data_IF_566381737232
#
_entry.id   IF_566381737232
#
_cell.length_a   1.000
_cell.length_b   1.000
_cell.length_c   1.000
_cell.angle_alpha   90.00
_cell.angle_beta   90.00
_cell.angle_gamma   90.00
#
_symmetry.space_group_name_H-M   'P 1'
#
loop_
_entity.id
_entity.type
_entity.pdbx_description
1 polymer ?
#
# COMPACT_ATOMS: atom_id res chain seq x y z
N UNK A 1 6.55 11.96 18.12
CA UNK A 1 6.48 10.60 18.61
C UNK A 1 6.80 9.98 17.74
N UNK A 2 6.52 10.18 16.16
CA UNK A 2 6.69 9.06 15.40
C UNK A 2 8.12 9.38 14.38
N UNK A 3 8.37 10.22 14.16
CA UNK A 3 9.78 10.87 13.38
C UNK A 3 10.84 10.14 13.84
N UNK A 4 10.89 9.27 15.06
CA UNK A 4 11.83 8.20 15.10
C UNK A 4 10.97 6.80 15.07
N UNK A 5 10.01 6.29 14.61
CA UNK A 5 9.31 5.41 14.66
C UNK A 5 9.88 3.87 14.03
N UNK A 6 10.06 3.07 14.62
CA UNK A 6 11.25 1.94 14.47
C UNK A 6 12.18 2.43 13.17
N UNK A 7 12.81 3.69 13.23
CA UNK A 7 13.66 4.28 12.55
C UNK A 7 14.67 3.13 12.26
N UNK A 8 15.19 2.62 13.71
CA UNK A 8 16.43 1.36 13.17
C UNK A 8 16.33 0.30 12.71
N UNK A 9 15.11 -0.14 12.93
CA UNK A 9 14.33 -1.53 12.31
C UNK A 9 14.34 -0.78 10.62
N UNK A 10 13.37 0.37 10.24
CA UNK A 10 13.54 0.48 9.11
C UNK A 10 15.20 0.66 8.21
N UNK A 11 15.86 1.23 8.46
CA UNK A 11 17.55 1.82 8.21
C UNK A 11 18.14 0.10 8.13
N UNK A 12 17.85 -0.94 9.16
CA UNK A 12 18.43 -2.43 9.24
C UNK A 12 18.20 -3.26 7.88
N UNK A 13 16.95 -2.93 7.39
CA UNK A 13 16.31 -3.77 6.32
C UNK A 13 16.40 -2.91 5.57
N UNK A 14 16.69 -2.27 4.93
CA UNK A 14 17.31 -1.17 4.05
C UNK A 14 18.74 -1.30 3.71
N UNK A 15 19.77 -2.04 4.25
CA UNK A 15 20.99 -1.77 4.59
C UNK A 15 21.07 -3.42 4.40
N UNK A 16 20.16 -4.40 4.72
CA UNK A 16 19.89 -5.63 4.48
C UNK A 16 19.52 -6.41 3.48
N UNK A 17 18.74 -5.30 2.58
CA UNK A 17 18.24 -5.38 1.02
C UNK A 17 18.95 -4.70 -0.12
N UNK A 18 19.92 -4.18 1.14
CA UNK A 18 21.52 -2.74 -0.14
C UNK A 18 20.13 -1.77 -1.20
N UNK A 19 19.10 -1.57 -0.20
CA UNK A 19 18.42 -0.40 -1.33
C UNK A 19 18.07 1.22 -0.38
N UNK A 20 18.53 2.33 -1.30
CA UNK A 20 18.30 3.39 -0.74
C UNK A 20 17.80 4.40 -2.02
N UNK A 21 16.86 4.77 -2.01
CA UNK A 21 15.80 4.78 -0.82
C UNK A 21 14.90 3.54 -1.05
N UNK A 22 14.14 3.01 -0.14
CA UNK A 22 13.19 1.86 -0.29
C UNK A 22 11.77 2.70 -1.02
N UNK A 23 11.42 1.75 -2.08
CA UNK A 23 10.73 2.23 -3.07
C UNK A 23 8.96 1.16 -3.33
N UNK A 24 8.35 2.45 -2.38
CA UNK A 24 6.39 1.32 -2.09
C UNK A 24 5.86 2.11 -3.28
N UNK A 25 5.16 1.52 -3.94
CA UNK A 25 3.87 1.86 -4.84
C UNK A 25 2.71 1.60 -3.50
N UNK A 26 2.02 2.46 -3.98
CA UNK A 26 0.64 2.44 -3.19
C UNK A 26 -0.17 2.60 -4.41
N UNK A 27 -1.33 1.90 -4.19
CA UNK A 27 -2.18 1.41 -5.08
C UNK A 27 -3.77 0.94 -4.49
N UNK A 28 -4.53 1.14 -5.34
CA UNK A 28 -6.26 0.89 -5.11
C UNK A 28 -7.11 1.77 -5.95
N UNK A 29 -8.43 1.43 -5.61
CA UNK A 29 -9.20 2.17 -6.15
C UNK A 29 -9.51 3.48 -5.78
N UNK A 30 -10.15 4.22 -6.66
CA UNK A 30 -10.41 5.69 -6.31
C UNK A 30 -11.31 6.27 -5.04
N UNK A 31 -10.81 6.80 -4.41
CA UNK A 31 -11.79 7.01 -3.04
C UNK A 31 -10.91 5.91 -1.98
N UNK A 32 -10.11 5.29 -2.35
CA UNK A 32 -9.71 3.69 -1.09
C UNK A 32 -9.09 5.04 0.13
N UNK A 33 -8.09 6.00 -0.14
CA UNK A 33 -7.57 6.85 0.60
C UNK A 33 -6.34 6.97 0.49
N UNK A 34 -5.70 5.95 -0.59
CA UNK A 34 -4.04 6.42 -1.11
C UNK A 34 -3.63 7.43 -0.57
N UNK A 35 -3.85 8.51 -1.06
CA UNK A 35 -2.95 10.08 -0.47
C UNK A 35 -3.56 10.74 0.74
N UNK A 36 -4.36 10.47 1.29
CA UNK A 36 -4.95 10.48 2.67
C UNK A 36 -4.20 9.59 3.78
N UNK A 37 -3.99 8.42 3.20
CA UNK A 37 -2.42 7.38 4.18
C UNK A 37 -1.04 7.90 4.01
N UNK A 38 -0.96 8.05 2.51
CA UNK A 38 0.50 8.92 2.44
C UNK A 38 0.92 10.27 3.46
N UNK A 39 -0.15 11.27 3.29
CA UNK A 39 -0.82 12.38 4.31
C UNK A 39 0.07 11.67 5.96
N UNK A 40 -0.54 10.60 6.38
CA UNK A 40 -0.57 10.33 7.78
C UNK A 40 0.61 9.68 7.84
N UNK A 41 0.84 8.89 6.89
CA UNK A 41 2.30 8.48 7.37
C UNK A 41 3.35 9.77 7.43
N UNK A 42 3.40 10.41 6.24
CA UNK A 42 4.15 12.01 6.40
C UNK A 42 3.92 12.91 7.96
N UNK A 43 2.56 13.20 7.90
CA UNK A 43 2.49 14.12 8.89
C UNK A 43 2.79 13.66 10.39
N UNK A 44 3.18 12.12 10.36
CA UNK A 44 3.54 11.38 11.58
C UNK A 44 4.87 11.77 11.73
N UNK A 45 6.08 11.23 10.54
CA UNK A 45 7.27 11.37 10.58
C UNK A 45 7.70 12.95 10.73
N UNK A 46 7.16 13.80 10.32
CA UNK A 46 7.75 15.57 10.61
C UNK A 46 9.21 15.40 10.29
N UNK A 47 9.19 15.11 8.82
CA UNK A 47 10.06 15.06 7.86
C UNK A 47 9.90 15.90 6.89
N UNK A 48 10.95 16.69 6.22
CA UNK A 48 10.94 17.53 4.83
C UNK A 48 10.04 16.53 3.75
N UNK A 49 8.97 16.33 3.09
CA UNK A 49 8.42 15.64 1.90
C UNK A 49 8.66 16.34 0.82
N UNK A 50 9.38 15.72 -0.11
CA UNK A 50 9.57 16.35 -1.18
C UNK A 50 8.78 15.63 -2.04
N UNK A 51 8.22 16.63 -3.01
CA UNK A 51 6.62 15.53 -4.12
C UNK A 51 7.51 15.70 -5.54
N UNK A 52 7.94 14.47 -5.93
CA UNK A 52 8.26 14.35 -7.26
C UNK A 52 6.79 14.05 -8.09
N UNK A 53 6.82 14.85 -9.59
CA UNK A 53 6.00 14.40 -10.68
C UNK A 53 7.38 13.60 -11.98
N UNK A 54 7.30 12.47 -12.05
CA UNK A 54 7.84 12.33 -13.39
C UNK A 54 7.13 12.70 -14.64
N UNK A 55 7.73 13.52 -15.40
CA UNK A 55 6.88 14.00 -16.43
C UNK A 55 6.69 13.42 -18.08
N UNK A 56 7.72 12.29 -17.44
CA UNK A 56 7.30 11.31 -18.17
C UNK A 56 5.47 10.12 -18.39
N UNK A 57 5.21 10.17 -16.68
CA UNK A 57 3.83 9.67 -16.29
C UNK A 57 3.30 10.55 -15.95
N UNK A 58 2.67 11.24 -16.60
CA UNK A 58 1.16 11.65 -16.49
C UNK A 58 0.54 11.22 -14.94
N UNK A 59 0.55 11.69 -13.71
CA UNK A 59 -0.56 10.87 -12.80
C UNK A 59 -0.01 9.71 -11.29
N UNK A 60 1.40 10.02 -11.79
CA UNK A 60 2.44 9.09 -10.60
C UNK A 60 3.04 10.24 -10.00
N UNK A 61 2.71 10.74 -8.59
CA UNK A 61 3.08 11.48 -7.81
C UNK A 61 4.07 10.22 -6.89
N UNK A 62 5.15 10.73 -6.64
CA UNK A 62 5.95 10.34 -5.45
C UNK A 62 6.74 11.19 -4.22
N UNK A 63 6.65 10.70 -3.28
CA UNK A 63 6.60 11.18 -2.07
C UNK A 63 8.01 10.97 -1.42
N UNK A 64 9.00 11.92 -0.63
CA UNK A 64 9.88 11.18 -0.51
C UNK A 64 9.87 11.72 1.13
N UNK A 65 10.15 10.73 1.95
CA UNK A 65 10.03 10.70 3.56
C UNK A 65 11.19 11.30 3.68
N UNK A 66 12.03 10.97 3.35
CA UNK A 66 13.65 11.09 3.53
C UNK A 66 14.47 10.74 2.42
N UNK A 67 15.99 10.62 2.27
CA UNK A 67 16.43 9.48 1.69
C UNK A 67 16.14 8.10 1.71
N UNK A 68 15.77 7.49 2.58
CA UNK A 68 15.56 6.27 3.26
C UNK A 68 14.23 5.30 2.57
N UNK A 69 13.34 6.29 1.93
CA UNK A 69 11.60 5.72 2.03
C UNK A 69 11.15 6.39 0.74
N UNK A 70 10.38 5.98 -0.08
CA UNK A 70 10.24 6.75 -1.28
C UNK A 70 8.55 6.24 -1.43
N UNK A 71 7.46 6.99 -1.37
CA UNK A 71 6.03 6.35 -1.89
C UNK A 71 5.69 7.18 -2.83
N UNK A 72 5.42 5.65 -3.85
CA UNK A 72 4.52 6.24 -4.99
C UNK A 72 2.81 5.86 -5.50
N UNK A 73 2.28 7.03 -4.69
CA UNK A 73 0.50 7.50 -5.22
C UNK A 73 0.36 7.47 -6.68
N UNK A 74 -0.18 6.10 -7.13
CA UNK A 74 -0.63 5.66 -8.34
C UNK A 74 -1.66 5.94 -8.55
N UNK A 75 -2.45 6.66 -9.95
CA UNK A 75 -4.27 6.70 -10.22
C UNK A 75 -4.97 5.57 -9.69
N UNK A 76 -5.93 5.54 -9.32
CA UNK A 76 -7.11 4.72 -8.71
C UNK A 76 -7.73 3.56 -10.07
N UNK A 77 -8.36 2.49 -9.26
CA UNK A 77 -8.96 2.01 -10.95
C UNK A 77 -10.77 2.67 -10.11
N UNK A 78 -11.87 2.17 -10.62
CA UNK A 78 -13.04 2.89 -10.50
C UNK A 78 -13.44 3.55 -11.39
N UNK A 79 -12.39 4.68 -12.61
CA UNK A 79 -13.30 5.92 -13.18
C UNK A 79 -13.86 5.81 -14.51
N UNK A 80 -13.72 4.00 -14.91
CA UNK A 80 -14.55 3.80 -15.63
C UNK A 80 -13.58 2.60 -16.72
N UNK A 81 -14.23 1.80 -18.08
CA UNK A 81 -13.21 0.83 -18.33
C UNK A 81 -12.31 1.51 -19.19
N UNK A 82 -11.95 2.68 -19.74
CA UNK A 82 -11.09 3.17 -20.87
C UNK A 82 -9.83 3.89 -19.72
N UNK A 83 -10.68 4.32 -18.99
CA UNK A 83 -9.72 4.92 -17.57
C UNK A 83 -9.12 4.05 -16.74
N UNK A 84 -9.49 2.81 -16.48
CA UNK A 84 -9.11 1.78 -15.74
C UNK A 84 -7.50 0.74 -16.49
N UNK A 85 -7.86 0.93 -17.83
CA UNK A 85 -6.86 0.24 -18.60
C UNK A 85 -5.71 1.23 -18.81
N UNK A 86 -5.69 2.88 -18.98
CA UNK A 86 -5.25 3.66 -18.36
C UNK A 86 -4.60 3.39 -17.46
N UNK A 87 -4.91 3.48 -16.41
CA UNK A 87 -4.92 2.94 -15.12
C UNK A 87 -3.73 1.72 -14.62
N UNK A 88 -4.26 0.65 -15.27
CA UNK A 88 -3.57 -0.51 -14.79
C UNK A 88 -2.29 -0.67 -15.85
N UNK A 89 -2.34 0.32 -17.15
CA UNK A 89 -1.25 -0.01 -17.80
C UNK A 89 0.00 1.19 -17.12
N UNK A 90 -0.16 2.31 -17.13
CA UNK A 90 0.62 3.05 -15.88
C UNK A 90 1.51 1.72 -14.49
N UNK A 91 0.40 1.54 -13.56
CA UNK A 91 0.87 1.16 -12.62
C UNK A 91 1.63 -0.42 -12.77
N UNK A 92 1.41 -1.35 -14.39
CA UNK A 92 2.34 -2.38 -14.93
C UNK A 92 3.19 -1.51 -15.16
N UNK A 93 3.70 -0.72 -15.96
CA UNK A 93 4.69 0.25 -16.65
C UNK A 93 5.87 0.47 -15.61
N UNK A 94 4.94 0.60 -14.05
CA UNK A 94 6.24 1.43 -13.04
C UNK A 94 6.35 0.12 -12.20
N UNK A 95 5.83 -1.02 -12.27
CA UNK A 95 6.50 -2.32 -11.89
C UNK A 95 7.53 -2.69 -12.69
N UNK A 96 7.33 -3.14 -14.03
CA UNK A 96 8.31 -3.14 -14.54
C UNK A 96 9.44 -1.97 -14.92
N UNK A 97 9.45 -0.90 -14.53
CA UNK A 97 10.73 -0.20 -14.40
C UNK A 97 11.68 -0.79 -13.73
N UNK A 98 13.13 -0.61 -14.30
CA UNK A 98 14.14 -0.89 -14.22
C UNK A 98 15.47 -0.20 -14.20
N UNK A 99 16.30 -0.60 -12.54
CA UNK A 99 17.57 -0.10 -13.10
C UNK A 99 18.51 -0.99 -13.18
N UNK A 100 19.97 -0.54 -13.05
CA UNK A 100 20.82 -1.48 -13.52
C UNK A 100 21.86 -1.01 -12.46
N UNK A 101 22.51 -2.35 -11.75
CA UNK A 101 23.51 -2.23 -10.56
C UNK A 101 24.38 -3.53 -10.71
N UNK A 102 26.01 -3.15 -10.85
CA UNK A 102 26.13 -4.45 -10.85
C UNK A 102 26.46 -5.57 -12.23
N UNK A 103 26.41 -4.95 -13.36
CA UNK A 103 25.58 -5.58 -14.35
C UNK A 103 24.67 -6.77 -14.17
N UNK A 104 23.67 -6.57 -13.12
CA UNK A 104 22.34 -6.69 -12.62
C UNK A 104 21.67 -5.93 -13.70
N UNK A 105 20.02 -6.43 -13.70
CA UNK A 105 18.73 -5.62 -13.73
C UNK A 105 18.16 -6.01 -12.52
N UNK A 106 17.52 -4.61 -11.86
CA UNK A 106 16.67 -5.00 -10.83
C UNK A 106 15.76 -4.27 -10.52
N UNK A 107 14.23 -4.77 -10.50
CA UNK A 107 12.90 -4.10 -10.54
C UNK A 107 13.25 -2.64 -9.63
N UNK A 108 12.32 -2.06 -10.24
CA UNK A 108 12.50 -0.73 -9.57
C UNK A 108 11.92 -0.21 -7.98
N UNK A 109 10.49 -0.55 -7.79
CA UNK A 109 9.33 -0.64 -6.80
C UNK A 109 9.77 -1.94 -5.97
N UNK A 110 10.32 -1.87 -4.79
CA UNK A 110 10.37 -3.04 -4.05
C UNK A 110 9.05 -3.70 -3.40
N UNK A 111 8.41 -3.14 -2.98
CA UNK A 111 6.63 -3.50 -2.63
C UNK A 111 5.93 -2.63 -2.75
N UNK A 112 4.62 -3.40 -2.99
CA UNK A 112 3.52 -2.72 -3.25
C UNK A 112 2.23 -2.99 -2.29
N UNK A 113 2.10 -1.53 -1.76
CA UNK A 113 0.43 -1.76 -0.79
C UNK A 113 -0.39 -1.63 -1.27
N UNK A 114 -1.42 -2.46 -1.50
CA UNK A 114 -2.80 -2.33 -1.71
C UNK A 114 -3.64 -1.84 -0.60
N UNK A 115 -4.24 -0.59 -1.31
CA UNK A 115 -5.55 0.03 0.19
C UNK A 115 -6.79 -0.45 -0.65
N UNK A 116 -7.31 -0.72 0.09
CA UNK A 116 -8.94 -1.50 0.17
C UNK A 116 -10.01 -0.69 1.09
N UNK A 117 -10.90 -0.08 0.85
CA UNK A 117 -11.69 0.65 1.53
C UNK A 117 -12.52 -0.20 2.51
N UNK A 118 -12.83 0.07 3.86
CA UNK A 118 -13.94 -0.81 4.70
C UNK A 118 -14.88 -1.43 4.37
N UNK A 119 -15.27 -0.01 3.84
CA UNK A 119 -17.00 -0.04 3.33
C UNK A 119 -17.62 -1.17 2.37
N UNK A 120 -16.44 -2.22 1.37
CA UNK A 120 -16.72 -3.02 0.88
C UNK A 120 -17.71 -2.63 -0.27
N UNK A 121 -17.94 -1.19 -0.82
CA UNK A 121 -18.57 -0.50 -2.00
C UNK A 121 -17.95 -1.63 -3.52
N UNK A 122 -16.96 -1.53 -3.53
CA UNK A 122 -16.16 -1.38 -5.04
C UNK A 122 -15.21 -2.83 -5.03
N UNK A 123 -15.66 -3.85 -4.57
CA UNK A 123 -15.10 -5.24 -4.34
C UNK A 123 -14.38 -5.95 -5.42
N UNK A 124 -14.89 -5.40 -6.83
CA UNK A 124 -15.49 -6.40 -7.79
C UNK A 124 -13.89 -5.17 -8.65
N UNK A 125 -14.01 -4.29 -8.65
CA UNK A 125 -12.80 -3.40 -8.75
C UNK A 125 -11.23 -3.24 -8.29
N UNK A 126 -11.51 -3.46 -6.67
CA UNK A 126 -10.10 -4.35 -5.58
C UNK A 126 -9.46 -5.62 -6.14
N UNK A 127 -10.30 -6.41 -6.75
CA UNK A 127 -10.10 -7.87 -6.75
C UNK A 127 -9.47 -8.17 -8.13
N UNK A 128 -10.20 -6.79 -9.31
CA UNK A 128 -9.44 -7.08 -10.41
C UNK A 128 -8.00 -6.27 -10.25
N UNK A 129 -8.27 -5.27 -9.80
CA UNK A 129 -6.66 -4.64 -9.43
C UNK A 129 -5.56 -5.73 -8.40
N UNK A 130 -6.12 -6.62 -7.70
CA UNK A 130 -4.91 -7.48 -7.21
C UNK A 130 -4.74 -9.09 -8.10
N UNK A 131 -6.14 -9.38 -8.20
CA UNK A 131 -5.24 -10.34 -9.02
C UNK A 131 -5.42 -10.44 -10.71
N UNK A 132 -5.62 -9.06 -11.09
CA UNK A 132 -5.24 -9.24 -12.83
C UNK A 132 -3.97 -8.36 -12.94
N UNK A 133 -3.88 -7.57 -11.86
CA UNK A 133 -2.77 -6.44 -12.31
C UNK A 133 -1.65 -6.46 -11.30
N UNK A 134 -1.83 -6.72 -10.06
CA UNK A 134 -0.75 -6.70 -9.01
C UNK A 134 0.11 -7.87 -8.77
N UNK A 135 -1.04 -9.25 -8.55
CA UNK A 135 -0.31 -10.32 -8.61
C UNK A 135 0.57 -10.94 -9.27
N UNK A 136 0.35 -10.91 -10.65
CA UNK A 136 0.60 -11.55 -11.68
C UNK A 136 2.04 -10.54 -12.43
N UNK A 137 2.53 -9.60 -11.65
CA UNK A 137 3.45 -8.47 -12.31
C UNK A 137 4.59 -8.35 -10.86
N UNK A 138 4.47 -9.06 -10.02
CA UNK A 138 5.26 -8.24 -9.00
C UNK A 138 5.58 -9.72 -7.82
N UNK A 139 6.44 -10.33 -7.15
CA UNK A 139 6.71 -11.61 -6.39
C UNK A 139 5.45 -11.41 -4.92
N UNK A 140 5.02 -12.31 -4.92
CA UNK A 140 4.14 -12.27 -3.97
C UNK A 140 4.14 -12.15 -2.46
N UNK A 141 5.65 -12.03 -2.10
CA UNK A 141 6.05 -11.65 -0.43
C UNK A 141 6.30 -10.28 -0.99
N UNK A 142 5.99 -9.54 -1.93
CA UNK A 142 6.40 -7.84 -2.17
C UNK A 142 4.94 -7.27 -2.01
N UNK A 143 3.92 -7.91 -2.11
CA UNK A 143 2.29 -7.41 -2.19
C UNK A 143 2.11 -7.85 -0.69
N UNK A 144 1.57 -6.44 -0.52
CA UNK A 144 1.04 -6.34 1.35
C UNK A 144 -0.19 -5.43 0.64
N UNK A 145 -1.66 -6.20 1.82
CA UNK A 145 -2.80 -5.29 1.69
C UNK A 145 -3.60 -4.54 2.96
N UNK A 146 -3.52 -3.60 2.72
CA UNK A 146 -4.72 -2.97 3.99
C UNK A 146 -5.72 -2.20 3.66
N UNK A 147 -6.94 -2.03 5.08
CA UNK A 147 -7.88 -1.93 4.76
C UNK A 147 -8.20 -0.47 5.84
N UNK A 148 -8.22 0.76 4.61
CA UNK A 148 -8.47 1.69 5.05
C UNK A 148 -9.39 2.29 5.47
N UNK A 149 -10.27 3.62 5.78
CA UNK A 149 -11.47 3.68 6.41
C UNK A 149 -12.07 3.28 7.26
N UNK A 150 -12.02 2.51 8.40
CA UNK A 150 -12.18 1.42 9.27
C UNK A 150 -13.19 2.16 10.12
N UNK A 151 -13.14 3.45 10.29
CA UNK A 151 -14.07 4.17 10.61
C UNK A 151 -15.60 4.90 10.24
N UNK A 152 -15.46 4.39 8.66
CA UNK A 152 -16.47 4.53 7.77
C UNK A 152 -16.94 3.30 7.65
N UNK A 153 -16.23 1.83 7.60
CA UNK A 153 -17.42 0.45 7.80
C UNK A 153 -18.08 0.92 8.36
N UNK A 154 -19.15 -0.37 7.93
CA UNK A 154 -20.36 -0.10 8.97
C UNK A 154 -21.31 1.17 8.17
N UNK A 155 -20.70 1.72 7.42
CA UNK A 155 -21.96 3.30 7.12
C UNK A 155 -21.36 3.85 8.74
N UNK A 156 -20.36 3.94 9.02
CA UNK A 156 -19.62 4.57 10.39
C UNK A 156 -20.14 4.09 11.71
N UNK A 157 -21.82 3.42 11.64
CA UNK A 157 -22.11 2.22 13.48
C UNK A 157 -20.65 1.68 13.86
N UNK A 158 -21.14 2.15 14.91
CA UNK A 158 -20.17 1.32 16.02
C UNK A 158 -18.94 1.56 16.22
N UNK A 159 -18.27 2.99 15.53
CA UNK A 159 -17.35 3.68 15.71
C UNK A 159 -17.31 4.70 16.91
N UNK A 160 -16.13 4.14 17.75
CA UNK A 160 -15.63 5.48 18.81
C UNK A 160 -15.35 6.80 18.31
N UNK A 161 -16.17 7.89 18.04
CA UNK A 161 -15.22 9.16 17.77
C UNK A 161 -15.06 9.91 18.88
N UNK A 162 -14.74 9.90 20.07
CA UNK A 162 -14.12 9.86 20.91
C UNK A 162 -12.48 9.63 21.33
N UNK A 163 -12.65 8.19 21.33
CA UNK A 163 -11.42 7.47 21.30
C UNK A 163 -11.01 6.94 20.06
N UNK A 164 -11.27 7.12 18.67
CA UNK A 164 -10.62 7.17 17.94
C UNK A 164 -10.50 5.39 17.13
N UNK A 165 -11.42 4.69 18.02
CA UNK A 165 -11.15 3.81 17.42
C UNK A 165 -12.71 2.60 17.18
N UNK A 166 -12.83 1.43 16.38
CA UNK A 166 -13.61 0.30 16.53
C UNK A 166 -14.17 -0.18 17.50
N UNK A 167 -15.61 -0.06 17.93
CA UNK A 167 -16.03 -0.82 19.40
C UNK A 167 -16.24 -1.92 19.12
N UNK A 168 -16.62 -2.95 19.72
CA UNK A 168 -16.31 -4.74 19.39
C UNK A 168 -16.82 -5.25 17.88
N UNK A 169 -18.46 -4.79 18.02
CA UNK A 169 -18.83 -5.37 16.84
C UNK A 169 -18.40 -4.94 15.27
N UNK A 170 -17.92 -3.48 15.29
CA UNK A 170 -16.91 -2.78 13.66
C UNK A 170 -15.99 -3.68 14.12
N UNK A 171 -14.98 -3.79 14.75
CA UNK A 171 -14.04 -4.84 15.04
C UNK A 171 -14.05 -6.38 14.20
N UNK A 172 -15.23 -7.27 15.06
CA UNK A 172 -15.36 -8.03 14.08
C UNK A 172 -15.40 -8.24 12.94
N UNK A 173 -16.47 -7.18 12.05
CA UNK A 173 -16.86 -7.07 11.12
C UNK A 173 -15.41 -6.86 9.99
N UNK A 174 -14.84 -5.86 10.63
CA UNK A 174 -13.55 -5.74 9.78
C UNK A 174 -12.35 -6.91 10.48
N UNK A 175 -12.63 -7.80 11.31
CA UNK A 175 -11.53 -9.17 11.17
C UNK A 175 -12.50 -9.97 10.29
N UNK A 176 -13.10 -10.10 10.39
CA UNK A 176 -13.77 -11.54 9.01
C UNK A 176 -14.37 -10.34 7.70
N UNK A 177 -13.89 -9.25 7.12
CA UNK A 177 -13.69 -8.53 6.16
C UNK A 177 -11.60 -9.33 5.75
N UNK A 178 -10.82 -8.94 6.56
CA UNK A 178 -9.37 -9.35 6.79
C UNK A 178 -9.57 -11.17 6.13
N UNK A 179 -10.47 -11.64 7.00
CA UNK A 179 -10.19 -13.39 6.69
C UNK A 179 -10.62 -13.65 4.87
N UNK A 180 -11.97 -12.61 4.65
CA UNK A 180 -12.43 -12.83 3.27
C UNK A 180 -11.81 -12.31 2.24
N UNK A 181 -10.70 -11.40 2.29
CA UNK A 181 -9.97 -10.62 1.35
C UNK A 181 -8.60 -12.15 1.06
N UNK A 182 -8.39 -12.20 2.73
CA UNK A 182 -7.30 -13.73 2.10
C UNK A 182 -8.03 -14.71 1.39
N UNK A 183 -8.83 -14.77 1.68
CA UNK A 183 -9.40 -16.48 1.18
C UNK A 183 -9.67 -15.92 -0.14
N UNK A 184 -10.36 -14.73 -0.84
CA UNK A 184 -10.61 -14.96 -2.36
C UNK A 184 -9.28 -14.71 -2.85
N UNK A 185 -8.23 -13.85 -2.43
CA UNK A 185 -6.88 -14.01 -3.33
C UNK A 185 -6.83 -15.08 -3.67
N UNK A 186 -6.54 -16.34 -2.45
CA UNK A 186 -6.07 -17.28 -2.77
C UNK A 186 -6.53 -18.09 -3.65
N UNK A 187 -7.92 -18.06 -3.44
CA UNK A 187 -9.33 -18.70 -4.30
C UNK A 187 -8.54 -18.64 -5.29
N UNK A 188 -8.41 -17.17 -6.16
CA UNK A 188 -8.38 -16.58 -7.70
C UNK A 188 -7.16 -16.60 -8.09
N UNK A 189 -5.97 -16.17 -7.13
CA UNK A 189 -4.63 -16.65 -8.17
C UNK A 189 -3.48 -17.60 -7.17
N UNK A 190 -4.14 -18.73 -6.33
CA UNK A 190 -3.26 -19.42 -5.53
C UNK A 190 -2.52 -18.68 -4.61
N UNK A 191 -2.47 -17.19 -4.49
CA UNK A 191 -1.26 -16.82 -3.76
C UNK A 191 -1.87 -16.80 -2.34
N UNK A 192 -1.01 -17.01 -1.32
CA UNK A 192 -1.21 -16.15 0.13
C UNK A 192 -0.81 -15.33 0.21
N UNK A 193 -1.49 -13.72 0.76
CA UNK A 193 -1.26 -12.41 1.16
C UNK A 193 -1.04 -12.42 2.68
N UNK A 194 0.09 -12.22 2.65
CA UNK A 194 -0.03 -11.55 4.51
C UNK A 194 -1.03 -11.08 4.93
N UNK A 195 -1.41 -11.04 5.92
CA UNK A 195 -2.35 -10.77 6.68
C UNK A 195 -2.94 -9.29 6.90
N UNK A 196 -4.58 -8.79 5.96
CA UNK A 196 -4.52 -7.03 6.29
C UNK A 196 -4.24 -6.33 7.17
N UNK A 197 -4.05 -5.67 7.35
CA UNK A 197 -4.40 -4.79 8.44
C UNK A 197 -5.91 -3.35 8.07
N UNK A 198 -6.30 -3.35 9.00
CA UNK A 198 -7.33 -2.76 8.87
C UNK A 198 -7.34 -1.42 9.77
N UNK A 199 -7.26 0.21 9.60
CA UNK A 199 -6.66 1.35 9.81
C UNK A 199 -7.67 2.66 9.17
N UNK A 200 -7.14 3.47 9.84
CA UNK A 200 -8.25 5.18 9.50
C UNK A 200 -7.43 6.00 9.71
N UNK A 201 -6.54 6.07 8.02
CA UNK A 201 -5.73 7.13 8.10
C UNK A 201 -6.28 8.48 8.47
N UNK A 202 -7.66 8.70 8.03
CA UNK A 202 -8.49 10.25 8.99
C UNK A 202 -8.14 10.40 10.11
N UNK A 203 -8.59 8.97 11.02
CA UNK A 203 -9.28 9.18 12.30
C UNK A 203 -7.71 9.04 13.51
N UNK A 204 -6.47 8.44 12.44
CA UNK A 204 -5.34 8.07 13.05
C UNK A 204 -5.05 6.64 13.60
N UNK A 205 -6.26 6.06 13.38
CA UNK A 205 -6.39 4.95 14.12
C UNK A 205 -5.85 3.67 13.12
N UNK A 206 -4.54 2.83 14.76
CA UNK A 206 -4.04 1.91 13.81
C UNK A 206 -2.71 1.73 12.25
N UNK A 207 -2.70 2.75 12.30
CA UNK A 207 -1.52 3.94 11.56
C UNK A 207 -0.17 3.19 11.82
N UNK A 208 -0.04 3.00 12.63
CA UNK A 208 1.44 2.40 13.56
C UNK A 208 1.09 0.75 12.94
N UNK A 209 -0.04 0.09 13.20
CA UNK A 209 -0.01 -1.30 12.81
C UNK A 209 0.00 -1.29 10.92
N UNK A 210 -0.04 -0.52 10.61
CA UNK A 210 0.11 -0.17 9.05
C UNK A 210 1.90 0.15 8.74
N UNK A 211 2.20 0.97 9.32
CA UNK A 211 3.67 0.81 9.79
C UNK A 211 4.61 -0.32 10.17
N UNK A 212 3.85 -1.08 11.10
CA UNK A 212 4.61 -2.71 11.00
C UNK A 212 4.42 -3.07 10.07
N UNK A 213 3.42 -3.43 9.20
CA UNK A 213 3.09 -4.33 8.37
C UNK A 213 4.21 -3.85 7.19
N UNK A 214 4.14 -2.72 6.75
CA UNK A 214 5.59 -2.73 5.95
C UNK A 214 6.79 -2.79 6.12
N UNK A 215 7.37 -2.77 7.36
CA UNK A 215 8.22 -2.70 7.74
C UNK A 215 8.71 -3.96 8.16
N UNK A 216 8.04 -5.01 9.32
CA UNK A 216 7.90 -6.03 9.36
C UNK A 216 8.20 -7.11 7.75
N UNK A 217 7.25 -6.73 6.97
CA UNK A 217 7.40 -7.33 5.55
C UNK A 217 8.87 -7.15 4.52
N UNK A 218 9.30 -6.21 4.68
CA UNK A 218 10.50 -5.86 4.14
C UNK A 218 11.16 -7.04 3.44
N UNK A 219 11.25 -7.12 2.03
CA UNK A 219 12.18 -8.18 1.67
C UNK A 219 13.74 -7.55 1.99
N UNK A 220 14.43 -9.12 1.89
CA UNK A 220 15.75 -9.34 2.14
C UNK A 220 17.03 -8.76 1.14
N UNK A 221 16.54 -8.74 -0.21
CA UNK A 221 17.24 -8.48 -0.78
C UNK A 221 16.36 -7.62 -2.21
N UNK A 222 17.31 -7.03 -3.00
CA UNK A 222 16.75 -6.19 -4.16
C UNK A 222 15.85 -6.99 -5.01
N UNK A 223 14.85 -6.56 -5.73
CA UNK A 223 14.01 -6.72 -6.61
C UNK A 223 14.65 -7.53 -8.29
N UNK A 224 14.76 -8.68 -7.95
CA UNK A 224 15.08 -9.52 -9.49
C UNK A 224 14.45 -9.36 -10.14
N UNK A 225 14.53 -9.05 -11.53
CA UNK A 225 13.39 -9.39 -12.79
C UNK A 225 13.42 -10.40 -12.88
N UNK A 226 13.17 -11.35 -13.37
CA UNK A 226 12.91 -12.97 -14.24
C UNK A 226 12.67 -12.75 -15.15
#
# INVERSE_FOLDING_TARGET
MFKNYRKHDLNNNIKIMDVTPLDIMITGVTGAGKSTTINSIFNKSLAEVGRGVEPETMGLNSYTLNDCLRLWDTPGLGDGIKQDQIHSKKIIDLLYKTYSLDSNNYGFIDMVLIIIEGSNRDMGTNYKLINEVIVPNIQRERVLVAINQADMAMKGRHWDSLNNKPKERLKEFLDAQVISIQSRVKEATGVDIIKPVYYSAENNYNVDALLDLLIDNMPKNRRTIG
#
